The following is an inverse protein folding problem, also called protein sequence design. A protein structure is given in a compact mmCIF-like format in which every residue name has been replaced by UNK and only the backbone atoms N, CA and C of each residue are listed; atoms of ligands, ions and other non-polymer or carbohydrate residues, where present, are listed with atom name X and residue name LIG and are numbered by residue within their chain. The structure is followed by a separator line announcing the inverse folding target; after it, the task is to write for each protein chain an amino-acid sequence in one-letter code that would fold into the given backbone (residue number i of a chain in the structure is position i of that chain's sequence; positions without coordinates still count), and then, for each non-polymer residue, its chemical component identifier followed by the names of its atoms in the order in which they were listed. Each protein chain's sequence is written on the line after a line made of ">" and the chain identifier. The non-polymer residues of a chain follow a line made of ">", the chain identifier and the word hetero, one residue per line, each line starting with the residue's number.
data_IF_110970877587
#
_entry.id   IF_110970877587
#
_cell.length_a   1.000
_cell.length_b   1.000
_cell.length_c   1.000
_cell.angle_alpha   90.00
_cell.angle_beta   90.00
_cell.angle_gamma   90.00
#
_symmetry.space_group_name_H-M   'P 1'
#
loop_
_entity.id
_entity.type
_entity.pdbx_description
1 polymer ?
#
# COMPACT_ATOMS: atom_id res chain seq x y z
N UNK A 1 -11.83 45.13 -75.65
CA UNK A 1 -12.62 44.62 -74.73
C UNK A 1 -12.83 42.99 -75.59
N UNK A 2 -12.15 41.73 -74.74
CA UNK A 2 -11.87 40.60 -75.75
C UNK A 2 -13.15 40.19 -75.49
N UNK A 3 -13.37 39.84 -76.88
CA UNK A 3 -14.97 38.84 -77.11
C UNK A 3 -14.55 37.82 -77.34
N UNK A 4 -15.87 36.73 -77.29
CA UNK A 4 -15.91 35.14 -77.88
C UNK A 4 -16.06 35.61 -78.99
N UNK A 5 -15.20 35.12 -79.86
CA UNK A 5 -14.82 34.56 -81.34
C UNK A 5 -15.84 33.70 -81.73
N UNK A 6 -15.07 32.65 -81.44
CA UNK A 6 -15.94 31.34 -81.67
C UNK A 6 -15.78 30.09 -80.52
N UNK A 7 -16.50 29.13 -81.10
CA UNK A 7 -16.33 27.88 -80.05
C UNK A 7 -15.67 26.76 -81.01
N UNK A 8 -14.43 27.26 -80.98
CA UNK A 8 -13.99 26.56 -82.30
C UNK A 8 -13.98 24.90 -82.09
N UNK A 9 -13.90 24.36 -81.01
CA UNK A 9 -14.34 22.97 -81.18
C UNK A 9 -15.04 22.54 -80.09
N UNK A 10 -16.19 21.25 -79.97
CA UNK A 10 -16.23 20.85 -78.85
C UNK A 10 -16.48 19.03 -79.34
N UNK A 11 -14.98 18.77 -78.82
CA UNK A 11 -14.80 17.59 -78.63
C UNK A 11 -15.55 16.66 -77.95
N UNK A 12 -16.09 16.97 -76.94
CA UNK A 12 -17.09 15.39 -75.45
C UNK A 12 -17.75 16.59 -74.97
N UNK A 13 -18.92 17.21 -75.10
CA UNK A 13 -20.00 18.31 -74.31
C UNK A 13 -21.14 17.83 -74.16
N UNK A 14 -21.94 17.26 -73.43
CA UNK A 14 -23.55 16.78 -73.54
C UNK A 14 -23.89 15.99 -74.91
N UNK A 15 -24.87 16.39 -75.81
CA UNK A 15 -24.97 16.13 -77.32
C UNK A 15 -24.46 16.14 -78.04
N UNK A 16 -23.03 17.16 -77.76
CA UNK A 16 -21.85 17.30 -79.19
C UNK A 16 -20.72 16.14 -78.91
N UNK A 17 -20.80 15.64 -80.20
CA UNK A 17 -19.41 14.64 -80.44
C UNK A 17 -18.75 15.73 -81.25
N UNK A 18 -17.17 15.33 -81.27
CA UNK A 18 -16.27 16.13 -82.11
C UNK A 18 -16.43 17.02 -83.23
N UNK A 19 -17.80 17.89 -82.75
CA UNK A 19 -18.34 19.18 -83.44
C UNK A 19 -16.84 19.96 -83.84
N UNK A 20 -16.72 20.53 -84.71
CA UNK A 20 -15.60 21.81 -85.03
C UNK A 20 -16.51 22.25 -86.02
N UNK A 21 -16.43 23.98 -85.28
CA UNK A 21 -17.24 25.15 -85.70
C UNK A 21 -17.12 25.49 -87.36
N UNK A 22 -15.83 25.78 -87.81
CA UNK A 22 -14.95 25.84 -89.31
C UNK A 22 -15.68 25.12 -89.99
N UNK A 23 -15.69 23.96 -90.06
CA UNK A 23 -16.22 22.74 -90.82
C UNK A 23 -17.90 22.49 -90.89
N UNK A 24 -18.45 22.86 -89.85
CA UNK A 24 -19.94 23.02 -90.01
C UNK A 24 -20.86 24.24 -90.31
N UNK A 25 -20.09 25.68 -90.07
CA UNK A 25 -20.75 26.69 -89.90
C UNK A 25 -19.71 27.70 -90.95
N UNK A 26 -19.56 26.85 -92.24
CA UNK A 26 -19.19 27.58 -93.51
C UNK A 26 -20.47 27.94 -94.45
N UNK A 27 -20.60 28.97 -94.73
CA UNK A 27 -21.49 29.62 -95.82
C UNK A 27 -20.98 30.01 -97.06
N UNK A 28 -21.59 30.21 -98.09
CA UNK A 28 -21.13 30.92 -99.27
C UNK A 28 -21.81 32.88 -99.31
N UNK A 29 -20.98 33.83 -99.01
CA UNK A 29 -21.05 34.78 -99.15
C UNK A 29 -21.71 35.13 -100.56
N UNK A 30 -21.87 36.74 -100.64
CA UNK A 30 -22.85 36.77 -101.89
C UNK A 30 -21.78 37.11 -103.20
N UNK A 31 -20.49 36.83 -103.18
CA UNK A 31 -19.54 36.65 -103.60
C UNK A 31 -18.78 35.25 -103.87
N UNK A 32 -19.57 34.71 -103.85
CA UNK A 32 -19.16 33.16 -103.83
C UNK A 32 -17.91 32.23 -102.83
N UNK A 33 -17.28 33.19 -102.34
CA UNK A 33 -16.67 32.72 -101.36
C UNK A 33 -16.76 32.27 -100.44
N UNK A 34 -15.83 31.02 -99.77
CA UNK A 34 -16.60 30.53 -98.34
C UNK A 34 -15.93 31.01 -97.00
N UNK A 35 -16.76 31.80 -96.17
CA UNK A 35 -17.19 32.64 -94.84
C UNK A 35 -17.69 31.39 -93.94
N UNK A 36 -17.42 32.13 -92.59
CA UNK A 36 -17.71 31.39 -91.36
C UNK A 36 -18.04 32.10 -90.18
N UNK A 37 -19.31 31.48 -89.42
CA UNK A 37 -20.34 32.22 -88.99
C UNK A 37 -19.70 32.59 -87.50
N UNK A 38 -19.09 33.18 -87.57
CA UNK A 38 -18.42 34.08 -86.04
C UNK A 38 -19.56 34.62 -85.26
N UNK A 39 -19.14 34.83 -83.89
CA UNK A 39 -19.91 35.72 -82.71
C UNK A 39 -20.00 36.89 -83.58
N UNK A 40 -21.28 37.72 -83.07
CA UNK A 40 -21.09 39.09 -83.50
C UNK A 40 -21.80 39.99 -82.41
N UNK A 41 -22.40 41.20 -82.40
CA UNK A 41 -22.21 41.33 -81.18
C UNK A 41 -23.95 40.90 -80.55
N UNK A 42 -24.81 40.53 -81.61
CA UNK A 42 -26.14 39.56 -81.37
C UNK A 42 -25.77 38.07 -81.90
N UNK A 43 -26.18 37.52 -81.26
CA UNK A 43 -26.16 36.06 -82.04
C UNK A 43 -27.82 35.39 -81.25
N UNK A 44 -28.60 35.10 -82.17
CA UNK A 44 -29.17 34.07 -82.57
C UNK A 44 -29.34 32.85 -82.97
N UNK A 45 -29.22 31.72 -81.57
CA UNK A 45 -29.22 30.31 -81.79
C UNK A 45 -30.74 29.76 -81.68
N UNK A 46 -31.04 29.25 -82.55
CA UNK A 46 -32.11 28.69 -83.06
C UNK A 46 -32.09 26.62 -83.42
N UNK A 47 -33.06 25.77 -83.25
CA UNK A 47 -33.20 24.45 -83.72
C UNK A 47 -34.23 23.99 -82.63
N UNK A 48 -34.56 23.03 -83.33
CA UNK A 48 -35.61 21.57 -82.52
C UNK A 48 -35.42 21.53 -81.14
N UNK A 49 -36.14 21.14 -80.32
CA UNK A 49 -35.60 20.33 -79.12
C UNK A 49 -34.77 19.39 -79.17
N UNK A 50 -33.78 19.38 -78.24
CA UNK A 50 -32.34 18.00 -78.21
C UNK A 50 -31.52 18.87 -79.48
N UNK A 51 -31.86 19.84 -79.82
CA UNK A 51 -30.14 20.37 -80.79
C UNK A 51 -29.06 21.29 -80.06
N UNK A 52 -29.20 20.67 -78.54
CA UNK A 52 -27.60 21.37 -78.10
C UNK A 52 -27.80 22.96 -77.74
N UNK A 53 -28.83 23.53 -77.42
CA UNK A 53 -28.97 24.82 -77.19
C UNK A 53 -28.31 25.19 -76.01
N UNK A 54 -29.21 24.38 -74.92
CA UNK A 54 -28.90 24.52 -73.67
C UNK A 54 -27.32 24.02 -73.64
N UNK A 55 -26.85 22.97 -74.10
CA UNK A 55 -25.22 22.71 -73.87
C UNK A 55 -24.46 24.01 -74.04
N UNK A 56 -24.56 24.66 -75.41
CA UNK A 56 -23.88 25.73 -75.72
C UNK A 56 -23.87 27.03 -74.91
N UNK A 57 -25.50 27.44 -73.85
CA UNK A 57 -25.66 27.87 -72.81
C UNK A 57 -24.52 27.38 -71.82
N UNK A 58 -24.73 26.34 -71.40
CA UNK A 58 -23.75 25.43 -70.48
C UNK A 58 -22.28 26.37 -70.09
N UNK A 59 -22.05 26.15 -71.61
CA UNK A 59 -20.35 26.05 -71.80
C UNK A 59 -20.15 27.53 -71.66
N UNK A 60 -20.66 28.27 -71.88
CA UNK A 60 -21.06 29.72 -71.68
C UNK A 60 -20.75 30.09 -70.15
N UNK A 61 -22.31 29.32 -69.76
CA UNK A 61 -21.92 29.15 -67.91
C UNK A 61 -20.76 28.85 -66.88
N UNK A 62 -20.04 28.27 -68.05
CA UNK A 62 -18.58 27.72 -66.77
C UNK A 62 -17.37 28.56 -67.41
N UNK A 63 -17.87 29.97 -68.04
CA UNK A 63 -16.57 30.88 -68.07
C UNK A 63 -17.59 32.09 -66.82
N UNK A 64 -19.00 31.87 -66.80
CA UNK A 64 -19.21 32.82 -65.59
C UNK A 64 -19.26 32.06 -64.23
N UNK A 65 -19.05 31.06 -63.53
CA UNK A 65 -19.02 30.06 -62.56
C UNK A 65 -17.32 29.34 -62.05
N UNK A 66 -16.69 29.29 -63.51
CA UNK A 66 -15.64 29.16 -63.11
C UNK A 66 -15.30 27.81 -62.78
N UNK A 67 -16.47 26.83 -62.60
CA UNK A 67 -16.60 25.86 -62.78
C UNK A 67 -17.70 24.76 -63.50
N UNK A 68 -17.43 23.16 -63.59
CA UNK A 68 -18.34 22.75 -64.92
C UNK A 68 -18.71 21.77 -63.95
N UNK A 69 -20.00 21.64 -64.06
CA UNK A 69 -21.31 20.33 -63.73
C UNK A 69 -20.41 18.96 -63.66
N UNK A 70 -20.19 18.75 -62.03
CA UNK A 70 -19.63 16.78 -62.03
C UNK A 70 -20.22 16.07 -63.36
N UNK A 71 -21.67 16.32 -63.33
CA UNK A 71 -22.88 15.50 -64.60
C UNK A 71 -22.14 15.37 -65.85
N UNK A 72 -21.01 16.48 -66.30
CA UNK A 72 -20.34 15.61 -67.66
C UNK A 72 -18.97 15.15 -67.33
N UNK A 73 -18.75 13.87 -67.95
CA UNK A 73 -17.88 13.35 -68.06
C UNK A 73 -16.76 13.24 -69.04
N UNK A 74 -15.82 13.33 -68.73
CA UNK A 74 -14.38 13.93 -69.50
C UNK A 74 -14.81 15.50 -70.38
N UNK A 75 -15.38 16.17 -70.27
CA UNK A 75 -15.99 17.60 -70.94
C UNK A 75 -14.81 18.03 -71.80
N UNK A 76 -14.85 18.26 -73.15
CA UNK A 76 -13.50 18.99 -74.28
C UNK A 76 -14.43 19.63 -74.93
N UNK A 77 -13.83 21.10 -74.89
CA UNK A 77 -13.76 22.07 -75.67
C UNK A 77 -12.54 23.12 -76.02
N UNK A 78 -13.01 23.97 -76.86
CA UNK A 78 -12.05 25.18 -77.19
C UNK A 78 -12.76 26.01 -77.66
N UNK A 79 -12.93 27.24 -77.25
CA UNK A 79 -13.16 29.03 -77.60
C UNK A 79 -12.05 29.41 -77.42
N UNK A 80 -12.22 30.29 -78.43
CA UNK A 80 -11.49 31.21 -79.21
C UNK A 80 -12.01 32.52 -79.04
N UNK A 81 -11.49 33.21 -78.45
CA UNK A 81 -11.11 34.60 -78.28
C UNK A 81 -10.70 35.63 -79.64
N UNK A 82 -11.02 36.86 -79.51
CA UNK A 82 -11.09 38.09 -81.06
C UNK A 82 -9.14 38.33 -80.48
N UNK A 83 -8.96 37.84 -79.40
CA UNK A 83 -7.00 37.94 -79.69
C UNK A 83 -6.62 37.07 -79.57
N UNK A 84 -7.21 35.89 -80.56
CA UNK A 84 -6.48 34.38 -80.95
C UNK A 84 -6.16 33.54 -79.34
N UNK A 85 -6.18 33.50 -78.02
CA UNK A 85 -6.46 33.75 -76.84
C UNK A 85 -7.26 31.93 -77.07
N UNK A 86 -6.73 31.09 -75.89
CA UNK A 86 -8.09 29.79 -76.47
C UNK A 86 -8.59 29.68 -75.16
N UNK A 87 -9.59 29.28 -74.87
CA UNK A 87 -10.12 28.82 -73.08
C UNK A 87 -10.55 27.51 -73.31
N UNK A 88 -10.77 26.52 -72.43
CA UNK A 88 -10.95 25.66 -72.80
C UNK A 88 -11.60 24.91 -71.04
N UNK A 89 -12.06 23.72 -70.62
CA UNK A 89 -12.56 22.96 -69.35
C UNK A 89 -11.29 23.38 -68.37
N UNK A 90 -9.93 23.71 -69.07
CA UNK A 90 -8.99 23.53 -68.02
C UNK A 90 -8.55 24.69 -67.09
N UNK A 91 -9.26 25.86 -68.10
CA UNK A 91 -8.56 27.28 -68.34
C UNK A 91 -9.59 28.03 -68.22
N UNK A 92 -10.58 28.23 -67.44
CA UNK A 92 -12.08 28.75 -67.46
C UNK A 92 -11.41 30.15 -66.90
N UNK A 93 -11.16 30.12 -65.42
CA UNK A 93 -10.19 31.24 -65.05
C UNK A 93 -9.50 32.48 -65.41
N UNK A 94 -9.11 31.68 -66.93
CA UNK A 94 -8.11 32.73 -67.74
C UNK A 94 -9.36 33.52 -68.68
N UNK A 95 -10.86 33.65 -68.55
CA UNK A 95 -10.98 34.45 -68.59
C UNK A 95 -11.75 35.63 -68.42
N UNK A 96 -11.15 36.72 -68.19
CA UNK A 96 -11.76 37.91 -66.56
C UNK A 96 -12.54 38.72 -66.45
N UNK A 97 -13.14 38.27 -68.35
CA UNK A 97 -14.30 39.67 -68.19
C UNK A 97 -15.57 38.98 -67.61
N UNK A 98 -16.47 39.95 -67.06
CA UNK A 98 -17.35 39.64 -66.48
C UNK A 98 -18.37 38.90 -67.77
N UNK A 99 -19.49 38.19 -67.76
CA UNK A 99 -20.10 37.30 -68.39
C UNK A 99 -21.76 37.11 -67.01
N UNK A 100 -22.62 37.51 -67.56
CA UNK A 100 -23.71 36.67 -66.98
C UNK A 100 -24.60 35.85 -67.91
N UNK A 101 -25.16 34.41 -67.05
CA UNK A 101 -25.88 33.87 -67.84
C UNK A 101 -26.88 33.68 -67.57
N UNK A 102 -28.20 33.75 -68.04
CA UNK A 102 -29.47 33.15 -67.28
C UNK A 102 -29.97 32.36 -68.06
N UNK A 103 -30.15 31.21 -67.29
CA UNK A 103 -30.53 30.06 -67.70
C UNK A 103 -30.98 28.80 -66.83
N UNK A 104 -31.42 28.03 -67.13
CA UNK A 104 -32.08 26.92 -66.03
C UNK A 104 -31.45 27.15 -64.63
N UNK A 105 -30.34 26.45 -65.25
CA UNK A 105 -29.31 26.11 -63.65
C UNK A 105 -29.08 27.51 -63.05
N UNK A 106 -29.19 28.66 -63.52
CA UNK A 106 -29.10 29.65 -62.67
C UNK A 106 -30.07 30.03 -62.06
N UNK A 107 -31.65 29.31 -62.81
CA UNK A 107 -32.74 29.83 -61.92
C UNK A 107 -33.27 28.22 -60.95
N UNK A 108 -32.52 27.77 -60.89
CA UNK A 108 -32.27 26.52 -59.75
C UNK A 108 -31.43 26.59 -58.49
N UNK A 109 -30.37 27.39 -58.92
CA UNK A 109 -29.76 27.85 -57.55
C UNK A 109 -30.06 29.07 -56.62
N UNK A 110 -30.24 30.05 -57.22
CA UNK A 110 -30.79 31.10 -56.99
C UNK A 110 -32.64 31.33 -56.45
N UNK A 111 -33.43 30.75 -57.16
CA UNK A 111 -34.87 30.49 -57.06
C UNK A 111 -35.13 29.44 -56.65
N UNK A 112 -34.91 28.94 -55.36
CA UNK A 112 -34.98 27.54 -54.77
C UNK A 112 -37.31 27.75 -54.60
N UNK A 113 -37.66 28.63 -54.32
CA UNK A 113 -38.83 28.18 -53.86
C UNK A 113 -39.82 28.25 -55.00
N UNK A 114 -39.56 28.56 -56.23
CA UNK A 114 -40.05 28.39 -57.45
C UNK A 114 -40.31 26.72 -57.49
N UNK A 115 -39.65 25.74 -56.73
CA UNK A 115 -38.94 24.27 -56.73
C UNK A 115 -39.47 23.68 -55.37
N UNK A 116 -39.30 24.39 -54.05
CA UNK A 116 -39.66 23.49 -53.22
C UNK A 116 -40.52 24.27 -52.26
N UNK A 117 -41.72 24.05 -51.88
CA UNK A 117 -43.05 23.95 -51.13
C UNK A 117 -42.64 24.66 -49.61
N UNK A 118 -42.11 23.76 -49.18
CA UNK A 118 -41.23 24.36 -47.39
C UNK A 118 -40.32 25.47 -47.65
N UNK A 119 -39.77 25.68 -48.80
CA UNK A 119 -39.11 26.96 -48.72
C UNK A 119 -39.55 28.25 -48.67
N UNK A 120 -39.24 29.03 -47.26
CA UNK A 120 -39.29 30.53 -47.16
C UNK A 120 -38.84 31.26 -48.69
N UNK A 121 -40.09 31.95 -48.89
CA UNK A 121 -39.78 33.37 -50.15
C UNK A 121 -38.59 34.12 -49.19
N UNK A 122 -37.45 33.74 -48.90
CA UNK A 122 -36.20 35.20 -48.73
C UNK A 122 -35.96 35.79 -49.17
N UNK A 123 -36.41 36.86 -48.93
CA UNK A 123 -35.80 38.21 -49.79
C UNK A 123 -34.95 38.51 -50.58
N UNK A 124 -35.35 38.86 -52.01
CA UNK A 124 -33.77 38.79 -53.31
C UNK A 124 -32.67 39.47 -52.64
N UNK A 125 -32.67 40.21 -51.81
CA UNK A 125 -31.34 40.92 -51.43
C UNK A 125 -30.54 40.30 -50.32
N UNK A 126 -30.57 39.05 -49.56
CA UNK A 126 -29.66 37.98 -48.62
C UNK A 126 -28.95 37.06 -49.62
N UNK A 127 -30.28 36.47 -50.59
CA UNK A 127 -29.54 34.98 -51.04
C UNK A 127 -28.96 35.08 -52.86
N UNK A 128 -29.02 36.23 -53.27
CA UNK A 128 -28.76 36.32 -54.69
C UNK A 128 -26.91 36.34 -54.89
N UNK A 129 -26.23 35.55 -54.53
CA UNK A 129 -24.45 35.56 -54.81
C UNK A 129 -24.02 34.76 -53.78
N UNK A 130 -23.64 33.44 -54.72
CA UNK A 130 -22.16 32.84 -53.62
C UNK A 130 -22.71 32.40 -52.07
N UNK A 131 -21.59 32.42 -51.58
CA UNK A 131 -20.90 31.84 -50.14
C UNK A 131 -22.28 32.10 -49.27
N UNK A 132 -23.43 33.12 -49.22
CA UNK A 132 -23.88 33.10 -48.10
C UNK A 132 -25.07 32.20 -47.78
N UNK A 133 -25.78 31.16 -48.38
CA UNK A 133 -26.20 30.53 -48.47
C UNK A 133 -25.46 29.34 -46.94
N UNK A 134 -24.11 29.09 -47.81
CA UNK A 134 -23.28 27.76 -46.93
C UNK A 134 -23.18 28.67 -45.16
N UNK A 135 -22.87 30.05 -45.22
CA UNK A 135 -22.97 30.96 -44.23
C UNK A 135 -24.86 30.49 -43.03
N UNK A 136 -25.82 30.94 -44.04
CA UNK A 136 -26.87 30.80 -43.08
C UNK A 136 -26.92 29.09 -42.14
N UNK A 137 -27.11 28.21 -43.82
CA UNK A 137 -26.55 26.57 -42.47
C UNK A 137 -25.98 26.35 -41.91
N UNK A 138 -24.42 27.19 -41.81
CA UNK A 138 -23.77 27.34 -40.87
C UNK A 138 -24.18 27.62 -39.15
N UNK A 139 -24.81 28.57 -39.30
CA UNK A 139 -25.30 29.78 -38.43
C UNK A 139 -26.38 28.75 -37.86
N UNK A 140 -27.37 27.83 -38.58
CA UNK A 140 -28.26 26.85 -37.75
C UNK A 140 -27.77 26.37 -37.16
N UNK A 141 -26.49 25.28 -37.93
CA UNK A 141 -26.08 24.31 -37.25
C UNK A 141 -25.59 24.38 -36.11
N UNK A 142 -24.71 25.90 -35.93
CA UNK A 142 -24.34 26.14 -34.02
C UNK A 142 -25.45 26.68 -33.07
N UNK A 143 -26.38 27.20 -33.78
CA UNK A 143 -27.72 27.98 -32.54
C UNK A 143 -28.06 26.53 -32.31
N UNK A 144 -28.00 25.21 -33.00
CA UNK A 144 -28.59 24.19 -32.46
C UNK A 144 -27.74 22.95 -32.02
N UNK A 145 -26.57 23.13 -32.30
CA UNK A 145 -25.34 23.00 -31.03
C UNK A 145 -25.28 23.51 -29.93
N UNK A 146 -25.37 25.10 -29.72
CA UNK A 146 -25.27 25.39 -28.44
C UNK A 146 -26.41 25.36 -27.53
N UNK A 147 -27.99 25.30 -28.29
CA UNK A 147 -29.28 25.11 -27.62
C UNK A 147 -29.53 26.05 -26.83
N UNK A 148 -30.83 26.09 -26.46
CA UNK A 148 -31.25 27.21 -25.22
C UNK A 148 -30.69 27.27 -24.26
N UNK A 149 -30.54 28.59 -23.58
CA UNK A 149 -30.06 29.17 -22.52
C UNK A 149 -30.74 29.88 -21.48
N UNK A 150 -32.43 29.22 -21.83
CA UNK A 150 -33.36 29.41 -21.32
C UNK A 150 -33.27 28.81 -19.67
N UNK A 151 -33.69 29.36 -18.61
CA UNK A 151 -33.18 28.55 -17.50
C UNK A 151 -34.34 27.03 -16.97
N UNK A 152 -35.22 26.95 -17.48
CA UNK A 152 -35.79 25.74 -17.74
C UNK A 152 -35.75 24.82 -18.40
N UNK A 153 -35.39 25.12 -19.78
CA UNK A 153 -35.50 24.44 -21.43
C UNK A 153 -33.88 25.08 -21.79
N UNK A 154 -33.03 24.38 -20.71
CA UNK A 154 -31.54 24.80 -21.55
C UNK A 154 -31.11 23.01 -22.03
N UNK A 155 -30.51 23.19 -23.54
CA UNK A 155 -30.23 22.20 -24.46
C UNK A 155 -28.67 22.36 -24.43
N UNK A 156 -28.67 21.67 -25.36
CA UNK A 156 -27.11 21.56 -26.05
C UNK A 156 -26.00 22.15 -25.02
N UNK A 157 -25.50 22.52 -25.48
CA UNK A 157 -24.28 22.99 -24.53
C UNK A 157 -23.99 23.96 -22.89
N UNK A 158 -25.00 24.65 -23.70
CA UNK A 158 -25.52 25.24 -22.36
C UNK A 158 -25.98 24.15 -21.05
N UNK A 159 -26.68 22.98 -21.15
CA UNK A 159 -26.97 22.56 -20.24
C UNK A 159 -25.95 21.40 -20.11
N UNK A 160 -25.14 20.96 -20.71
CA UNK A 160 -23.58 20.26 -20.41
C UNK A 160 -22.89 20.89 -19.12
N UNK A 161 -22.39 22.76 -19.63
CA UNK A 161 -21.69 23.09 -18.93
C UNK A 161 -22.62 23.30 -17.55
N UNK A 162 -23.60 23.43 -17.25
CA UNK A 162 -24.96 23.52 -16.08
C UNK A 162 -24.42 22.21 -15.35
N UNK A 163 -24.46 21.19 -16.06
CA UNK A 163 -24.28 19.69 -15.63
C UNK A 163 -23.00 19.92 -14.74
N UNK A 164 -21.87 20.25 -15.67
CA UNK A 164 -20.62 20.42 -15.58
C UNK A 164 -20.61 20.78 -14.03
N UNK A 165 -20.72 22.04 -13.77
CA UNK A 165 -21.07 22.97 -13.13
C UNK A 165 -21.53 22.83 -11.80
N UNK A 166 -22.57 21.79 -11.60
CA UNK A 166 -23.39 20.74 -10.26
C UNK A 166 -22.69 19.55 -10.31
N UNK A 167 -21.63 19.07 -11.19
CA UNK A 167 -20.53 18.06 -10.92
C UNK A 167 -19.37 18.28 -10.13
N UNK A 168 -18.53 19.87 -10.29
CA UNK A 168 -17.85 20.40 -9.79
C UNK A 168 -18.11 20.90 -8.01
N UNK A 169 -19.29 20.81 -8.36
CA UNK A 169 -20.16 21.85 -6.71
C UNK A 169 -20.36 20.80 -5.84
N UNK A 170 -20.44 19.57 -6.40
CA UNK A 170 -21.14 18.24 -5.32
C UNK A 170 -19.32 17.67 -5.51
N UNK A 171 -18.36 17.51 -6.37
CA UNK A 171 -17.74 17.45 -5.89
C UNK A 171 -16.68 17.98 -4.92
N UNK A 172 -16.37 18.82 -4.95
CA UNK A 172 -16.05 19.66 -3.93
C UNK A 172 -17.05 19.61 -2.36
N UNK A 173 -18.01 19.72 -2.83
CA UNK A 173 -18.40 19.71 -1.03
C UNK A 173 -18.29 18.34 -0.68
N UNK A 174 -18.15 17.19 -1.09
CA UNK A 174 -18.09 15.88 -1.17
C UNK A 174 -16.07 15.88 -0.39
N UNK A 175 -15.38 15.94 -1.05
CA UNK A 175 -14.07 16.63 -0.63
C UNK A 175 -14.31 17.20 0.56
N UNK A 176 -14.60 18.39 0.38
CA UNK A 176 -14.92 19.51 1.78
C UNK A 176 -15.32 18.58 3.16
N UNK A 177 -16.28 17.67 3.07
CA UNK A 177 -17.13 16.89 3.71
C UNK A 177 -16.44 15.83 4.37
N UNK A 178 -15.44 14.96 3.60
CA UNK A 178 -14.43 14.21 4.00
C UNK A 178 -13.03 14.45 4.56
N UNK A 179 -12.88 16.02 4.01
CA UNK A 179 -11.64 16.57 4.58
C UNK A 179 -11.86 16.81 6.12
N UNK A 180 -13.07 17.37 6.43
CA UNK A 180 -13.76 17.57 7.48
C UNK A 180 -14.21 16.23 8.64
N UNK A 181 -14.34 15.27 8.07
CA UNK A 181 -14.41 14.05 8.57
C UNK A 181 -12.81 13.93 9.00
N UNK A 182 -11.76 13.69 8.58
CA UNK A 182 -10.54 13.52 8.41
C UNK A 182 -9.96 14.36 9.68
N UNK A 183 -10.31 15.53 9.34
CA UNK A 183 -9.74 16.30 10.59
C UNK A 183 -9.79 16.45 11.86
N UNK A 184 -11.68 15.57 11.85
CA UNK A 184 -12.47 15.34 12.95
C UNK A 184 -11.56 13.93 13.62
N UNK A 185 -11.29 12.99 12.72
CA UNK A 185 -11.07 11.86 13.44
C UNK A 185 -9.31 11.89 13.68
N UNK A 186 -8.53 12.84 13.44
CA UNK A 186 -7.21 13.47 13.61
C UNK A 186 -7.34 13.83 15.28
N UNK A 187 -8.17 14.64 15.15
CA UNK A 187 -8.08 15.85 16.30
C UNK A 187 -9.02 15.03 17.76
N UNK A 188 -10.05 14.07 17.43
CA UNK A 188 -10.31 13.08 18.44
C UNK A 188 -9.44 12.02 18.69
N UNK A 189 -8.55 11.64 17.97
CA UNK A 189 -7.55 10.54 18.66
C UNK A 189 -6.40 11.38 19.18
N UNK A 190 -5.97 12.92 18.56
CA UNK A 190 -4.93 13.88 19.26
C UNK A 190 -5.01 13.79 20.75
N UNK A 191 -6.58 14.68 20.66
CA UNK A 191 -6.77 15.51 22.06
C UNK A 191 -7.87 15.52 22.48
N UNK A 192 -8.96 14.92 21.90
CA UNK A 192 -10.62 15.49 22.39
C UNK A 192 -11.12 14.06 23.22
N UNK A 193 -10.94 13.06 22.55
CA UNK A 193 -11.36 11.51 23.37
C UNK A 193 -10.76 11.20 24.21
N UNK A 194 -11.45 10.23 25.81
CA UNK A 194 -10.67 10.24 26.53
C UNK A 194 -9.96 9.13 26.30
N UNK A 195 -9.66 8.58 25.30
CA UNK A 195 -9.05 7.39 24.47
C UNK A 195 -7.68 7.65 24.06
N UNK A 196 -7.50 8.97 23.53
CA UNK A 196 -7.08 9.69 22.72
C UNK A 196 -5.32 10.07 23.26
N UNK A 197 -4.70 10.25 22.38
CA UNK A 197 -2.91 10.06 22.96
C UNK A 197 -2.66 10.90 23.99
N UNK A 198 -2.83 12.28 23.62
CA UNK A 198 -2.73 13.45 24.41
C UNK A 198 -3.40 13.02 26.21
N UNK A 199 -4.71 12.23 26.51
CA UNK A 199 -5.13 11.76 27.46
C UNK A 199 -4.33 10.67 28.15
N UNK A 200 -3.96 9.55 27.29
CA UNK A 200 -3.59 8.85 27.64
C UNK A 200 -1.85 9.04 27.43
N UNK A 201 -1.20 10.47 28.36
CA UNK A 201 -0.21 10.91 28.50
C UNK A 201 1.22 9.68 29.38
N UNK A 202 -0.03 9.31 30.64
CA UNK A 202 1.04 7.93 31.30
C UNK A 202 1.52 7.14 30.21
N UNK A 203 1.07 6.70 29.22
CA UNK A 203 1.36 5.98 28.35
C UNK A 203 2.19 6.33 27.26
N UNK A 204 1.88 7.81 26.60
CA UNK A 204 2.44 7.68 25.41
C UNK A 204 3.43 8.88 26.04
N UNK A 205 3.91 9.58 27.24
CA UNK A 205 5.20 10.17 27.63
C UNK A 205 4.34 11.91 27.29
N UNK A 206 4.16 11.95 26.05
CA UNK A 206 3.65 14.01 25.84
C UNK A 206 2.22 14.56 26.37
N UNK A 207 2.59 15.26 27.64
CA UNK A 207 0.79 15.98 28.04
C UNK A 207 0.47 17.33 27.20
N UNK A 208 1.53 17.55 26.08
CA UNK A 208 1.28 18.80 25.29
C UNK A 208 1.23 18.44 23.84
N UNK A 209 0.81 16.69 23.72
CA UNK A 209 0.50 16.36 22.42
C UNK A 209 -1.10 16.96 21.66
N UNK A 210 -0.87 17.22 20.47
CA UNK A 210 -1.41 17.66 19.70
C UNK A 210 -1.31 17.17 17.87
N UNK A 211 -2.58 17.70 17.15
CA UNK A 211 -2.88 17.18 16.06
C UNK A 211 -1.56 17.06 14.82
N UNK A 212 -1.21 18.06 14.86
CA UNK A 212 0.43 18.92 14.19
C UNK A 212 1.46 17.28 14.30
N UNK A 213 1.42 17.03 15.46
CA UNK A 213 2.83 15.64 16.09
C UNK A 213 2.10 14.38 15.23
N UNK A 214 0.68 14.46 15.56
CA UNK A 214 0.29 12.96 14.79
C UNK A 214 0.06 13.54 13.27
N UNK A 215 -0.08 14.34 12.34
CA UNK A 215 0.56 14.58 11.19
C UNK A 215 1.24 13.81 10.77
N UNK A 216 2.45 14.53 11.50
CA UNK A 216 3.74 14.25 11.25
C UNK A 216 4.24 12.46 11.12
N UNK A 217 3.88 11.93 12.40
CA UNK A 217 3.87 10.87 12.58
C UNK A 217 3.63 9.82 11.70
N UNK A 218 1.91 10.24 11.64
CA UNK A 218 1.26 9.16 10.28
C UNK A 218 2.45 9.43 9.26
N UNK A 219 3.22 10.14 8.90
CA UNK A 219 4.32 10.33 7.42
C UNK A 219 5.22 9.39 8.02
N UNK A 220 5.78 9.67 8.70
CA UNK A 220 6.98 8.67 9.52
C UNK A 220 6.22 7.26 9.54
N UNK A 221 5.05 6.76 9.97
CA UNK A 221 4.82 5.29 10.18
C UNK A 221 4.71 5.01 8.49
N UNK A 222 4.23 5.86 7.68
CA UNK A 222 3.85 5.37 6.20
C UNK A 222 5.28 4.96 5.39
N UNK A 223 6.16 5.58 6.20
CA UNK A 223 7.49 5.06 5.31
C UNK A 223 8.23 3.53 5.41
N UNK A 224 8.27 3.10 4.20
CA UNK A 224 8.60 1.57 4.11
C UNK A 224 9.68 1.37 5.42
N UNK A 225 10.50 2.06 5.81
CA UNK A 225 11.44 1.91 6.73
C UNK A 225 10.67 1.51 8.16
N UNK A 226 9.99 1.94 8.22
CA UNK A 226 8.52 1.94 9.83
C UNK A 226 8.62 0.15 10.11
N UNK A 227 9.29 -0.27 11.27
CA UNK A 227 9.15 -1.55 11.75
C UNK A 227 7.98 -1.71 12.91
N UNK A 228 7.00 -2.21 12.62
CA UNK A 228 5.53 -2.19 13.66
C UNK A 228 5.93 -3.12 14.67
N UNK A 229 5.99 -3.03 16.02
CA UNK A 229 6.25 -3.72 17.50
C UNK A 229 5.76 -4.59 17.05
N UNK A 230 5.56 -5.83 17.31
CA UNK A 230 4.65 -7.08 17.50
C UNK A 230 4.20 -6.55 18.90
N UNK A 231 2.87 -7.88 19.41
CA UNK A 231 2.22 -7.40 20.51
C UNK A 231 2.89 -8.00 21.34
N UNK A 232 4.21 -8.95 21.68
CA UNK A 232 5.05 -9.29 22.33
C UNK A 232 6.08 -8.25 23.02
N UNK A 233 5.99 -7.83 21.72
CA UNK A 233 7.19 -6.92 22.40
C UNK A 233 6.51 -5.06 23.07
N UNK A 234 5.29 -4.92 22.39
CA UNK A 234 4.14 -4.10 23.08
C UNK A 234 4.11 -4.29 24.80
N UNK A 235 3.56 -5.41 24.65
CA UNK A 235 3.20 -6.01 26.14
C UNK A 235 4.45 -5.72 26.99
N UNK A 236 5.73 -6.01 26.74
CA UNK A 236 6.95 -6.09 27.55
C UNK A 236 7.20 -4.40 27.48
N UNK A 237 7.05 -3.54 26.23
CA UNK A 237 7.00 -2.00 26.89
C UNK A 237 6.37 -1.46 28.11
N UNK A 238 5.25 -1.72 27.77
CA UNK A 238 3.59 -1.63 28.48
C UNK A 238 4.12 -1.92 29.75
N UNK A 239 4.44 -3.30 29.92
CA UNK A 239 4.70 -3.34 31.43
C UNK A 239 5.85 -2.41 32.42
N UNK A 240 6.83 -2.46 31.24
CA UNK A 240 7.85 -1.33 31.99
C UNK A 240 7.72 0.28 32.33
N UNK A 241 6.75 0.39 31.08
CA UNK A 241 5.91 2.11 31.39
C UNK A 241 5.57 1.86 33.06
N UNK A 242 4.46 0.72 32.94
CA UNK A 242 3.62 0.60 34.72
C UNK A 242 4.56 -0.27 35.58
N UNK A 243 5.70 0.01 35.48
CA UNK A 243 6.25 -0.40 36.52
C UNK A 243 6.63 0.30 37.82
N UNK A 244 6.16 0.16 38.69
CA UNK A 244 6.83 1.22 39.89
C UNK A 244 8.10 0.56 40.51
N UNK A 245 8.17 1.98 41.34
CA UNK A 245 9.13 1.48 42.18
C UNK A 245 9.23 0.20 43.34
N UNK A 246 10.01 -1.02 42.99
CA UNK A 246 9.65 -2.25 43.69
C UNK A 246 10.48 -1.39 45.14
N UNK A 247 10.10 -2.37 46.31
CA UNK A 247 10.66 -2.22 47.71
C UNK A 247 12.13 -3.03 47.30
N UNK A 248 13.23 -2.18 48.32
CA UNK A 248 14.61 -2.96 48.53
C UNK A 248 14.34 -4.39 48.31
N UNK A 249 15.30 -5.11 48.05
CA UNK A 249 15.01 -6.64 47.77
C UNK A 249 15.18 -6.97 49.14
N UNK A 250 14.82 -7.92 49.59
CA UNK A 250 15.10 -9.05 51.28
C UNK A 250 16.98 -8.84 51.11
N UNK A 251 17.12 -8.92 51.80
CA UNK A 251 18.52 -9.17 52.65
C UNK A 251 18.96 -10.95 52.22
N UNK A 252 19.55 -11.49 51.42
CA UNK A 252 20.05 -12.85 51.16
C UNK A 252 20.74 -13.33 52.91
N UNK A 253 19.90 -14.06 53.51
CA UNK A 253 20.81 -15.16 53.86
C UNK A 253 22.15 -15.36 53.90
N UNK A 254 23.22 -14.90 54.58
CA UNK A 254 24.72 -15.36 54.53
C UNK A 254 25.13 -16.29 54.76
N UNK A 255 25.63 -17.00 53.79
CA UNK A 255 26.22 -18.68 54.11
C UNK A 255 27.65 -18.59 55.15
N UNK A 256 27.77 -18.70 56.20
CA UNK A 256 28.34 -18.77 57.33
C UNK A 256 29.52 -20.33 57.93
N UNK A 257 28.83 -21.26 57.13
CA UNK A 257 29.38 -22.23 57.68
C UNK A 257 31.03 -22.14 57.52
N UNK A 258 31.96 -22.57 58.41
CA UNK A 258 33.29 -22.60 58.85
C UNK A 258 33.50 -24.23 58.41
N UNK A 259 34.05 -24.82 56.95
CA UNK A 259 34.20 -25.70 56.76
C UNK A 259 35.26 -26.34 57.42
N UNK A 260 36.50 -25.20 57.76
CA UNK A 260 37.87 -25.66 58.21
C UNK A 260 37.84 -25.82 59.34
N UNK A 261 37.22 -25.00 60.41
CA UNK A 261 36.56 -25.74 61.79
C UNK A 261 36.34 -27.22 61.34
N UNK A 262 35.07 -27.19 60.98
CA UNK A 262 34.56 -28.79 61.05
C UNK A 262 35.29 -30.08 60.33
N UNK A 263 36.43 -29.83 60.12
CA UNK A 263 37.50 -30.55 59.27
C UNK A 263 38.67 -30.73 60.41
N UNK A 264 38.78 -29.62 60.95
CA UNK A 264 39.57 -29.36 62.05
C UNK A 264 39.23 -30.45 63.12
N UNK A 265 38.14 -30.46 63.85
CA UNK A 265 37.09 -31.12 64.76
C UNK A 265 36.86 -32.63 64.48
N UNK A 266 36.69 -33.03 62.99
CA UNK A 266 36.35 -34.22 62.52
C UNK A 266 37.78 -34.77 62.61
N UNK A 267 38.57 -34.28 62.26
CA UNK A 267 39.86 -34.74 62.18
C UNK A 267 40.65 -35.11 63.57
N UNK A 268 40.52 -34.42 64.60
CA UNK A 268 40.93 -34.39 65.96
C UNK A 268 40.36 -35.70 66.83
N UNK A 269 39.05 -35.97 66.38
CA UNK A 269 38.08 -37.03 66.68
C UNK A 269 38.76 -38.52 66.16
N UNK A 270 38.90 -38.33 64.73
CA UNK A 270 39.46 -39.13 64.19
C UNK A 270 40.75 -40.16 64.39
N UNK A 271 41.72 -39.44 64.86
CA UNK A 271 43.08 -39.13 65.46
C UNK A 271 42.92 -39.40 67.47
N UNK A 272 42.12 -39.66 67.59
CA UNK A 272 42.19 -40.14 68.77
C UNK A 272 42.44 -41.53 68.87
N UNK A 273 43.44 -41.96 69.51
CA UNK A 273 43.66 -43.54 69.48
C UNK A 273 43.43 -43.84 70.86
N UNK A 274 41.95 -44.68 71.46
CA UNK A 274 42.07 -45.31 73.17
C UNK A 274 43.00 -46.23 73.03
N UNK A 275 44.23 -46.00 74.15
CA UNK A 275 44.88 -46.85 74.32
C UNK A 275 44.92 -47.68 75.68
N UNK A 276 44.39 -49.05 75.72
CA UNK A 276 44.41 -49.67 77.25
C UNK A 276 45.41 -51.40 76.46
N UNK A 277 46.57 -51.39 77.07
CA UNK A 277 46.89 -52.84 77.37
C UNK A 277 45.87 -54.36 77.38
N UNK A 278 44.77 -53.84 77.93
CA UNK A 278 43.86 -54.84 78.26
C UNK A 278 42.84 -55.10 77.56
N UNK A 279 42.50 -54.80 76.10
CA UNK A 279 40.87 -55.19 75.46
C UNK A 279 40.85 -56.03 75.30
N UNK A 280 39.53 -57.48 75.36
CA UNK A 280 38.88 -58.29 74.87
C UNK A 280 38.93 -58.12 73.27
N UNK A 281 39.93 -59.47 72.90
CA UNK A 281 40.07 -59.09 70.87
C UNK A 281 39.00 -59.40 70.50
N UNK A 282 38.28 -60.56 71.24
CA UNK A 282 37.08 -60.96 70.60
C UNK A 282 36.00 -59.83 70.21
N UNK A 283 35.92 -58.71 71.37
CA UNK A 283 34.65 -58.12 70.68
C UNK A 283 35.48 -56.98 70.17
N UNK A 284 37.21 -56.99 69.87
CA UNK A 284 38.14 -55.88 69.07
C UNK A 284 37.63 -56.45 67.68
N UNK A 285 37.51 -57.27 67.62
CA UNK A 285 37.73 -57.88 66.00
C UNK A 285 36.24 -58.36 65.84
N UNK A 286 35.04 -57.99 66.70
CA UNK A 286 33.64 -58.62 66.39
C UNK A 286 32.55 -57.65 66.60
N UNK A 287 32.76 -56.77 65.72
CA UNK A 287 31.44 -54.81 66.41
C UNK A 287 30.29 -55.65 66.84
N UNK A 288 28.92 -56.11 66.41
CA UNK A 288 27.76 -56.79 66.71
C UNK A 288 28.27 -57.22 67.96
N UNK A 289 29.13 -58.00 68.24
CA UNK A 289 29.77 -58.48 69.50
C UNK A 289 29.71 -57.12 70.82
N UNK A 290 30.54 -56.76 70.37
CA UNK A 290 31.07 -55.63 71.31
C UNK A 290 29.79 -54.85 71.73
N UNK A 291 28.86 -54.59 70.55
CA UNK A 291 27.75 -53.50 70.84
C UNK A 291 26.83 -54.53 72.14
N UNK A 292 26.73 -55.11 71.68
CA UNK A 292 25.94 -56.56 72.70
C UNK A 292 26.54 -56.43 73.98
N UNK A 293 28.10 -56.82 74.38
CA UNK A 293 28.26 -57.08 75.47
C UNK A 293 28.57 -55.42 76.15
N UNK A 294 28.67 -54.65 75.50
CA UNK A 294 28.49 -52.87 75.95
C UNK A 294 27.43 -52.60 76.38
N UNK A 295 25.95 -52.87 75.76
CA UNK A 295 24.73 -52.96 76.12
C UNK A 295 24.47 -53.85 77.59
N UNK A 296 25.04 -54.98 77.66
CA UNK A 296 24.96 -55.53 78.54
C UNK A 296 25.94 -55.37 79.67
N UNK A 297 27.05 -54.68 79.52
CA UNK A 297 27.67 -54.13 80.55
C UNK A 297 27.27 -52.96 81.57
N UNK A 298 26.40 -52.16 80.51
CA UNK A 298 25.22 -51.30 81.07
C UNK A 298 24.64 -51.53 82.19
N UNK A 299 23.89 -52.56 81.55
CA UNK A 299 22.48 -53.08 82.02
C UNK A 299 22.89 -54.16 83.29
N UNK A 300 24.24 -54.30 83.94
CA UNK A 300 24.31 -55.10 84.76
C UNK A 300 25.31 -54.36 86.08
N UNK A 301 25.48 -52.76 85.66
CA UNK A 301 26.19 -51.97 86.43
C UNK A 301 25.99 -52.14 88.21
N UNK A 302 24.83 -52.76 88.55
CA UNK A 302 24.27 -52.58 89.98
C UNK A 302 24.19 -54.27 90.06
N UNK A 303 24.53 -55.26 89.15
CA UNK A 303 24.13 -56.91 89.73
C UNK A 303 25.30 -57.26 89.66
N UNK A 304 25.31 -58.96 90.16
CA UNK A 304 26.60 -59.80 89.90
C UNK A 304 26.29 -61.41 89.84
N UNK A 305 24.37 -61.05 89.21
CA UNK A 305 24.44 -62.14 88.48
C UNK A 305 24.18 -62.01 86.96
N UNK A 306 24.26 -62.83 85.98
CA UNK A 306 24.02 -62.23 84.47
C UNK A 306 22.27 -62.05 84.36
N UNK A 307 21.64 -61.06 83.85
CA UNK A 307 20.64 -60.81 83.65
C UNK A 307 19.74 -62.12 83.06
N UNK A 308 20.82 -62.90 82.00
CA UNK A 308 20.34 -63.94 81.02
C UNK A 308 20.50 -65.06 81.75
N UNK A 309 21.76 -65.61 81.89
CA UNK A 309 21.74 -67.07 82.27
C UNK A 309 21.68 -67.03 83.77
N UNK A 310 20.99 -66.43 84.61
CA UNK A 310 21.46 -66.13 86.36
C UNK A 310 22.63 -66.87 86.94
N UNK A 311 23.48 -67.10 86.06
CA UNK A 311 24.92 -66.95 86.69
C UNK A 311 25.70 -65.50 87.55
N UNK A 312 26.69 -66.32 88.58
CA UNK A 312 27.50 -64.88 88.90
C UNK A 312 28.32 -64.75 87.95
N UNK A 313 28.46 -62.80 87.88
CA UNK A 313 29.78 -62.61 86.42
C UNK A 313 31.08 -62.33 87.73
N UNK A 314 31.23 -63.31 87.18
CA UNK A 314 32.95 -63.19 88.58
C UNK A 314 33.64 -61.97 88.37
N UNK A 315 34.40 -61.46 89.53
CA UNK A 315 35.27 -60.25 89.89
C UNK A 315 35.72 -60.30 88.66
N UNK A 316 37.04 -61.16 88.18
CA UNK A 316 37.53 -60.60 86.76
C UNK A 316 37.11 -60.52 85.54
N UNK A 317 36.12 -60.99 85.36
CA UNK A 317 35.25 -60.40 84.06
C UNK A 317 35.09 -59.41 84.13
N UNK A 318 34.28 -58.74 85.53
CA UNK A 318 33.63 -57.54 85.55
C UNK A 318 35.48 -56.21 85.45
N UNK A 319 36.20 -56.65 85.94
CA UNK A 319 37.29 -55.79 85.10
C UNK A 319 37.95 -55.91 83.99
N UNK A 320 37.56 -56.77 83.38
CA UNK A 320 38.02 -57.16 81.91
C UNK A 320 37.31 -56.46 81.12
N UNK A 321 35.77 -56.51 81.31
CA UNK A 321 34.77 -55.56 80.69
C UNK A 321 34.81 -54.16 81.45
N UNK A 322 35.38 -53.67 82.44
CA UNK A 322 35.79 -52.32 83.01
C UNK A 322 36.60 -51.15 82.16
N UNK A 323 37.84 -52.53 81.78
CA UNK A 323 39.14 -51.86 81.53
C UNK A 323 38.66 -52.06 79.57
N UNK A 324 37.92 -52.67 79.54
CA UNK A 324 37.51 -52.87 77.22
C UNK A 324 36.69 -51.38 77.69
N UNK A 325 35.58 -51.04 77.86
CA UNK A 325 34.54 -50.40 78.20
C UNK A 325 35.36 -48.73 79.31
N UNK A 326 36.50 -49.01 79.03
CA UNK A 326 36.93 -47.88 80.26
C UNK A 326 36.81 -46.04 79.59
N UNK A 327 36.58 -45.13 80.45
CA UNK A 327 36.00 -44.05 80.26
C UNK A 327 36.74 -43.12 79.16
N UNK A 328 37.61 -43.76 78.56
CA UNK A 328 38.14 -43.22 77.05
C UNK A 328 37.50 -43.38 75.75
N UNK A 329 37.09 -44.39 75.96
CA UNK A 329 36.38 -45.26 75.09
C UNK A 329 34.95 -44.81 74.93
N UNK A 330 34.17 -44.52 76.17
CA UNK A 330 32.70 -44.23 76.51
C UNK A 330 32.80 -42.45 75.85
N UNK A 331 33.73 -41.76 76.05
CA UNK A 331 34.70 -40.59 76.08
C UNK A 331 33.97 -40.18 74.09
N UNK A 332 34.85 -40.66 73.73
CA UNK A 332 35.04 -40.57 72.21
C UNK A 332 34.27 -41.23 71.77
N UNK A 333 33.15 -42.40 72.01
CA UNK A 333 31.79 -42.72 71.26
C UNK A 333 30.91 -41.59 71.46
N UNK A 334 30.74 -40.79 72.85
CA UNK A 334 29.95 -39.60 72.65
C UNK A 334 30.25 -38.91 71.67
N UNK A 335 31.75 -37.56 71.78
CA UNK A 335 32.04 -37.38 71.01
C UNK A 335 31.76 -37.50 69.61
N UNK A 336 31.88 -38.24 69.45
CA UNK A 336 31.53 -38.99 67.88
C UNK A 336 29.63 -38.69 67.53
N UNK A 337 28.98 -39.23 68.45
CA UNK A 337 27.63 -39.14 68.62
C UNK A 337 27.70 -37.66 68.69
N UNK A 338 28.20 -36.45 69.45
CA UNK A 338 27.38 -35.44 69.38
C UNK A 338 28.05 -34.34 68.34
N UNK A 339 28.94 -35.08 67.28
CA UNK A 339 29.39 -34.86 66.06
C UNK A 339 28.67 -34.82 65.00
N UNK A 340 28.14 -36.03 64.79
CA UNK A 340 27.30 -36.59 63.82
C UNK A 340 26.18 -35.30 64.12
N UNK A 341 25.70 -35.82 65.55
CA UNK A 341 24.65 -34.96 65.63
C UNK A 341 24.76 -32.83 65.60
N UNK A 342 25.54 -32.68 65.71
CA UNK A 342 26.01 -31.42 65.51
C UNK A 342 26.15 -31.10 63.58
N UNK A 343 26.74 -31.89 63.04
CA UNK A 343 26.76 -32.38 61.64
C UNK A 343 25.06 -32.47 60.75
N UNK A 344 24.45 -32.98 61.54
CA UNK A 344 23.26 -32.94 61.07
C UNK A 344 22.59 -32.27 61.01
N UNK A 345 22.52 -31.22 62.42
CA UNK A 345 21.92 -30.27 62.42
C UNK A 345 21.95 -28.81 61.87
N UNK A 346 23.61 -29.02 61.18
CA UNK A 346 24.02 -28.16 60.73
C UNK A 346 23.87 -28.34 58.87
N UNK A 347 22.91 -29.87 58.39
CA UNK A 347 22.71 -29.41 57.34
C UNK A 347 21.46 -29.15 56.92
N UNK A 348 20.34 -29.53 57.64
CA UNK A 348 19.00 -29.34 58.44
C UNK A 348 18.48 -27.74 58.23
N UNK A 349 20.01 -26.89 59.14
CA UNK A 349 19.77 -25.86 59.22
C UNK A 349 19.97 -24.53 58.08
N UNK A 350 19.65 -23.06 58.86
CA UNK A 350 19.16 -22.14 57.85
C UNK A 350 20.67 -21.96 57.11
N UNK A 351 21.70 -22.40 56.80
CA UNK A 351 22.68 -22.12 55.85
C UNK A 351 22.34 -22.42 54.57
N UNK A 352 21.23 -23.99 54.50
CA UNK A 352 21.04 -24.52 53.33
C UNK A 352 19.46 -24.38 52.78
N UNK A 353 19.12 -23.21 53.65
CA UNK A 353 17.28 -22.66 52.72
C UNK A 353 17.79 -21.18 52.20
N UNK A 354 18.63 -21.03 51.78
CA UNK A 354 18.91 -19.73 51.02
C UNK A 354 17.88 -19.62 49.96
N UNK A 355 17.04 -19.19 49.75
CA UNK A 355 16.77 -18.85 48.38
C UNK A 355 15.60 -17.66 48.06
N UNK A 356 16.08 -17.39 47.05
CA UNK A 356 15.78 -15.94 46.29
C UNK A 356 14.65 -16.38 45.87
N UNK A 357 13.25 -15.65 45.69
CA UNK A 357 12.24 -15.07 45.64
C UNK A 357 12.06 -13.71 44.29
N UNK A 358 12.03 -14.47 42.93
CA UNK A 358 12.31 -13.56 41.69
C UNK A 358 11.12 -13.10 41.78
N UNK A 359 9.96 -13.16 41.96
CA UNK A 359 9.02 -12.04 41.66
C UNK A 359 8.91 -10.68 42.76
N UNK A 360 10.16 -10.55 43.51
CA UNK A 360 10.81 -9.38 44.20
C UNK A 360 11.69 -8.03 43.27
N UNK A 361 11.46 -8.75 42.30
CA UNK A 361 13.06 -8.57 41.53
C UNK A 361 11.96 -7.67 40.11
N UNK A 362 12.67 -6.71 39.85
CA UNK A 362 12.48 -6.43 38.03
C UNK A 362 12.42 -7.41 37.28
N UNK A 363 11.42 -7.27 36.48
CA UNK A 363 11.22 -8.34 35.23
C UNK A 363 12.53 -8.76 34.52
N UNK A 364 12.97 -7.52 33.86
CA UNK A 364 13.76 -7.76 32.97
C UNK A 364 15.47 -8.31 33.66
N UNK A 365 15.34 -9.01 35.27
CA UNK A 365 16.48 -10.08 35.55
C UNK A 365 15.98 -11.49 36.03
N UNK A 366 14.57 -11.07 35.70
CA UNK A 366 14.10 -12.70 36.04
C UNK A 366 14.66 -14.05 35.11
N UNK A 367 15.25 -13.94 34.12
CA UNK A 367 16.03 -14.48 33.54
C UNK A 367 17.48 -14.82 33.79
N UNK A 368 18.33 -13.75 34.36
CA UNK A 368 19.48 -14.23 34.50
C UNK A 368 19.51 -14.63 36.72
N UNK A 369 18.15 -14.11 37.15
CA UNK A 369 17.94 -14.63 38.92
C UNK A 369 17.54 -15.86 38.86
N UNK A 370 16.68 -16.31 37.73
CA UNK A 370 16.52 -17.97 37.97
C UNK A 370 17.71 -18.32 37.49
N UNK A 371 18.33 -18.70 36.65
CA UNK A 371 19.62 -19.20 36.27
C UNK A 371 20.71 -18.98 37.52
N UNK A 372 20.88 -18.18 38.48
CA UNK A 372 21.55 -18.26 39.99
C UNK A 372 20.80 -19.12 40.53
N UNK A 373 19.81 -18.69 40.65
CA UNK A 373 18.85 -19.63 41.74
C UNK A 373 19.07 -21.04 41.35
N UNK A 374 19.17 -21.61 40.28
CA UNK A 374 19.81 -22.67 40.21
C UNK A 374 21.18 -23.20 40.00
N UNK A 375 22.21 -22.26 40.05
CA UNK A 375 23.57 -22.33 40.32
C UNK A 375 23.67 -22.44 41.77
N UNK A 376 23.19 -21.79 42.36
CA UNK A 376 22.90 -21.79 44.13
C UNK A 376 22.62 -23.03 44.70
N UNK A 377 21.13 -22.97 44.30
CA UNK A 377 20.51 -24.62 44.58
C UNK A 377 21.60 -26.13 44.62
N UNK A 378 21.96 -25.95 43.31
CA UNK A 378 23.32 -26.83 42.69
C UNK A 378 24.70 -27.00 43.68
N UNK A 379 25.08 -25.55 43.62
CA UNK A 379 26.46 -25.96 44.83
C UNK A 379 26.16 -26.11 46.63
N UNK A 380 24.49 -25.67 46.55
CA UNK A 380 24.27 -26.02 48.14
C UNK A 380 24.57 -27.44 48.34
N UNK A 381 23.64 -28.05 47.52
CA UNK A 381 23.26 -29.56 47.27
C UNK A 381 24.77 -30.15 47.48
N UNK A 382 25.74 -29.45 46.48
CA UNK A 382 27.15 -30.51 46.55
C UNK A 382 27.73 -30.20 47.78
N UNK A 383 27.68 -29.18 48.61
CA UNK A 383 28.24 -28.99 49.76
C UNK A 383 27.35 -29.60 50.57
N UNK A 384 26.30 -29.77 50.84
CA UNK A 384 25.55 -30.95 51.58
C UNK A 384 26.09 -32.10 51.45
N UNK A 385 26.02 -32.79 50.88
CA UNK A 385 26.71 -34.15 50.06
C UNK A 385 28.48 -33.95 50.52
N UNK A 386 28.99 -32.86 50.48
CA UNK A 386 30.39 -33.29 51.12
C UNK A 386 30.16 -33.03 52.72
N UNK A 387 29.45 -32.31 53.32
CA UNK A 387 29.15 -32.81 54.93
C UNK A 387 28.49 -34.09 55.48
N UNK A 388 27.71 -34.59 54.43
CA UNK A 388 27.50 -35.79 54.76
C UNK A 388 28.07 -37.21 54.60
N UNK A 389 29.81 -36.59 53.53
CA UNK A 389 30.46 -37.42 53.31
C UNK A 389 31.72 -37.74 54.89
N UNK A 390 31.71 -36.33 55.89
CA UNK A 390 32.43 -36.54 56.71
C UNK A 390 31.69 -36.97 57.88
#
# INVERSE_FOLDING_TARGET
>A
MTKISQIAKIQNFAVFKNFDWNANLTYKNNKGEDEIYDFKDINIFYGRNYSGKTSLSKIIRALETKTLSIKYENPNFRIELSDSSIISQNNLSAFTHPIHVYNSDFVKENLKFIHDENANIEAFSVTLGGNNQQILDRIQELENELGSNEENTKSGVFLNIQNKEVNVRNAKENHSNKYRDLEKLLTDRATRNSDSIKNQHSLFGDINYNVTKLKNEIIEVQNSSFQILTEAQINVQKALINQNELPDPPELSTYTLDFSQLIELTNEILKTTVGGSQKIEELVNNSILNSWVQTGHQLHKDRRSCAFCTNEITENRQIELRNHFDKETQNLQNRITKSIEHLTSLIDGENFKINIDIDQYYTQYHAELLQLKIDLQSTLDQQKNLLRKL
#
